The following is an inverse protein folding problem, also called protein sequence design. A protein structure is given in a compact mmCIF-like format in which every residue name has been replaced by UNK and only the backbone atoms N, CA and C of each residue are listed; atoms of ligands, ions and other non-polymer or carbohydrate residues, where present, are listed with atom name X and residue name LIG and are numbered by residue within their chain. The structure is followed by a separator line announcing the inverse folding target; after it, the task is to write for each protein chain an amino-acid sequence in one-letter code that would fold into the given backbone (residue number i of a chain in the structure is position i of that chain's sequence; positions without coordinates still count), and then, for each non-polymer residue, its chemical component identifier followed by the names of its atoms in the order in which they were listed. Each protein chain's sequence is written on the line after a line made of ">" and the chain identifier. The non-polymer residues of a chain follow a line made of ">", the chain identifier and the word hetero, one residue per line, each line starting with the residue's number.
data_IF_162572497543
#
_entry.id   IF_162572497543
#
_cell.length_a   1.000
_cell.length_b   1.000
_cell.length_c   1.000
_cell.angle_alpha   90.00
_cell.angle_beta   90.00
_cell.angle_gamma   90.00
#
_symmetry.space_group_name_H-M   'P 1'
#
loop_
_entity.id
_entity.type
_entity.pdbx_description
1 polymer ?
#
# COMPACT_ATOMS: atom_id res chain seq x y z
N UNK A 1 15.88 1.46 -1.67
CA UNK A 1 14.35 1.11 -1.80
C UNK A 1 13.40 0.93 -0.99
N UNK A 2 12.34 2.04 -0.95
CA UNK A 2 10.99 1.60 -0.32
C UNK A 2 10.63 0.07 -0.67
N UNK A 3 9.81 0.04 0.34
CA UNK A 3 8.94 -1.34 0.02
C UNK A 3 7.60 -1.62 -0.72
N UNK A 4 7.10 0.30 -0.73
CA UNK A 4 6.34 0.32 -1.61
C UNK A 4 6.29 0.39 -2.63
N UNK A 5 7.52 1.20 -2.83
CA UNK A 5 8.37 0.60 -4.50
C UNK A 5 9.00 -0.17 -5.15
N UNK A 6 9.51 -1.26 -4.21
CA UNK A 6 9.63 -2.55 -4.58
C UNK A 6 8.25 -3.51 -4.89
N UNK A 7 7.19 -3.26 -3.75
CA UNK A 7 6.01 -4.15 -4.34
C UNK A 7 5.31 -3.68 -5.72
N UNK A 8 5.32 -2.45 -5.86
CA UNK A 8 4.94 -1.87 -6.90
C UNK A 8 5.18 -1.79 -8.04
N UNK A 9 6.64 -1.80 -8.28
CA UNK A 9 7.37 -2.35 -9.42
C UNK A 9 7.09 -4.23 -9.80
N UNK A 10 7.42 -4.92 -8.67
CA UNK A 10 6.97 -5.69 -8.67
C UNK A 10 5.04 -6.33 -9.51
N UNK A 11 4.33 -5.42 -8.92
CA UNK A 11 3.53 -5.90 -9.08
C UNK A 11 3.01 -4.95 -10.75
N UNK A 12 3.92 -4.01 -10.97
CA UNK A 12 3.54 -3.98 -12.66
C UNK A 12 4.05 -4.09 -12.97
N UNK A 13 4.88 -5.15 -13.15
CA UNK A 13 5.38 -6.25 -14.32
C UNK A 13 3.96 -6.96 -15.04
N UNK A 14 4.24 -6.47 -16.82
CA UNK A 14 2.73 -6.67 -17.46
C UNK A 14 2.45 -7.91 -16.89
N UNK A 15 3.10 -9.46 -16.72
CA UNK A 15 2.31 -10.50 -16.81
C UNK A 15 1.82 -10.69 -15.54
N UNK A 16 2.07 -9.78 -14.57
CA UNK A 16 1.55 -9.28 -13.34
C UNK A 16 0.15 -9.08 -13.46
N UNK A 17 0.18 -7.95 -13.75
CA UNK A 17 -0.58 -7.24 -14.28
C UNK A 17 -1.78 -7.68 -15.71
N UNK A 18 -1.25 -8.34 -16.17
CA UNK A 18 -2.48 -9.40 -17.34
C UNK A 18 -3.41 -10.34 -16.35
N UNK A 19 -2.69 -10.87 -15.56
CA UNK A 19 -3.25 -11.93 -14.05
C UNK A 19 -3.94 -11.44 -13.68
N UNK A 20 -4.03 -10.66 -13.03
CA UNK A 20 -4.89 -9.40 -12.30
C UNK A 20 -6.03 -8.83 -13.16
N UNK A 21 -5.74 -8.50 -14.30
CA UNK A 21 -6.99 -8.23 -14.91
C UNK A 21 -7.77 -9.13 -15.45
N UNK A 22 -7.45 -10.43 -15.80
CA UNK A 22 -7.81 -11.56 -16.19
C UNK A 22 -8.89 -12.07 -15.41
N UNK A 23 -8.15 -11.63 -13.81
CA UNK A 23 -9.18 -12.63 -12.68
C UNK A 23 -10.36 -11.52 -12.58
N UNK A 24 -10.47 -10.19 -12.72
CA UNK A 24 -11.39 -9.44 -12.72
C UNK A 24 -12.01 -8.61 -14.17
N UNK A 25 -11.53 -9.26 -15.50
CA UNK A 25 -12.30 -9.02 -16.47
C UNK A 25 -12.21 -7.58 -16.90
N UNK A 26 -11.00 -7.04 -16.43
CA UNK A 26 -10.58 -5.53 -16.37
C UNK A 26 -9.19 -5.79 -17.61
N UNK A 27 -9.24 -4.25 -18.05
CA UNK A 27 -8.12 -3.75 -18.69
C UNK A 27 -6.91 -4.08 -18.32
N UNK A 28 -6.19 -4.01 -18.75
CA UNK A 28 -4.42 -4.29 -18.13
C UNK A 28 -3.67 -2.84 -17.62
N UNK A 29 -3.78 -1.80 -18.33
CA UNK A 29 -4.13 -0.16 -18.24
C UNK A 29 -5.17 0.09 -17.14
N UNK A 30 -6.10 -0.22 -17.04
CA UNK A 30 -6.88 0.45 -15.72
C UNK A 30 -6.32 -0.36 -14.63
N UNK A 31 -6.23 -1.67 -14.23
CA UNK A 31 -5.40 -2.29 -13.65
C UNK A 31 -4.48 -1.92 -12.83
N UNK A 32 -3.44 -1.66 -13.86
CA UNK A 32 -2.50 -0.73 -13.62
C UNK A 32 -2.66 0.44 -13.11
N UNK A 33 -3.00 1.21 -13.25
CA UNK A 33 -3.87 2.58 -12.77
C UNK A 33 -4.14 2.32 -11.01
N UNK A 34 -4.99 1.19 -11.38
CA UNK A 34 -5.61 0.74 -9.85
C UNK A 34 -4.54 0.62 -9.07
N UNK A 35 -3.21 0.22 -9.40
CA UNK A 35 -2.36 -0.41 -8.51
C UNK A 35 -1.65 0.58 -8.19
N UNK A 36 -1.44 1.03 -8.97
CA UNK A 36 -0.69 2.78 -8.76
C UNK A 36 -1.36 3.49 -7.08
N UNK A 37 -2.77 3.49 -7.65
CA UNK A 37 -3.08 4.33 -6.76
C UNK A 37 -4.04 3.45 -5.08
N UNK A 38 -4.36 2.33 -5.07
CA UNK A 38 -4.55 1.13 -4.65
C UNK A 38 -3.47 0.88 -3.57
N UNK A 39 -2.50 0.66 -3.98
CA UNK A 39 -1.13 0.08 -2.78
C UNK A 39 -0.84 1.39 -1.87
N UNK A 40 -0.99 2.26 -2.29
CA UNK A 40 -0.68 3.20 -1.45
C UNK A 40 -2.16 3.82 -0.56
N UNK A 41 -3.06 3.54 -0.51
CA UNK A 41 -4.13 3.64 0.00
C UNK A 41 -4.21 2.66 1.16
N UNK A 42 -3.92 0.99 0.49
CA UNK A 42 -3.96 0.28 1.15
C UNK A 42 -2.83 0.49 2.67
N UNK A 43 -1.36 0.76 2.21
CA UNK A 43 -0.37 1.10 3.22
C UNK A 43 -0.75 2.25 4.41
N UNK A 44 -1.34 3.15 3.35
CA UNK A 44 -1.73 4.48 4.32
C UNK A 44 -3.02 3.52 5.39
N UNK A 45 -3.79 3.05 4.58
CA UNK A 45 -4.88 2.39 5.75
C UNK A 45 -4.25 1.36 6.97
N UNK A 46 -3.58 0.52 6.61
CA UNK A 46 -2.39 -0.26 7.62
C UNK A 46 -1.40 0.61 8.81
N UNK A 47 -1.04 2.33 7.99
CA UNK A 47 -0.71 3.13 8.93
C UNK A 47 -1.72 4.11 9.65
N UNK A 48 -2.71 4.02 9.45
CA UNK A 48 -3.94 4.29 10.39
C UNK A 48 -4.63 3.80 11.22
N UNK A 49 -4.66 2.37 11.02
CA UNK A 49 -4.71 1.35 11.84
C UNK A 49 -4.08 1.28 13.39
N UNK A 50 -2.65 1.16 12.97
CA UNK A 50 -1.55 1.54 14.23
C UNK A 50 -1.10 2.66 14.80
N UNK A 51 -2.40 3.49 14.88
CA UNK A 51 -2.27 5.02 15.40
C UNK A 51 -2.49 4.14 17.34
N UNK A 52 -3.05 3.10 17.24
CA UNK A 52 -3.44 2.46 18.65
C UNK A 52 -2.42 1.68 18.97
N UNK A 53 -2.56 1.05 20.46
CA UNK A 53 -1.74 -0.32 20.78
C UNK A 53 -2.32 -1.09 20.08
N UNK A 54 -3.91 -1.16 20.59
CA UNK A 54 -4.12 -2.67 20.08
C UNK A 54 -4.55 -2.64 18.59
N UNK A 55 -4.77 -1.74 17.64
CA UNK A 55 -4.35 -1.70 16.25
C UNK A 55 -3.28 -2.21 15.85
N UNK A 56 -2.11 -1.62 16.32
CA UNK A 56 -0.61 -2.01 16.05
C UNK A 56 -0.47 -3.60 16.51
N UNK A 57 -0.97 -4.29 17.31
CA UNK A 57 -0.80 -5.57 18.03
C UNK A 57 -1.43 -6.07 16.63
N UNK A 58 -2.75 -5.99 16.46
CA UNK A 58 -3.59 -7.10 15.48
C UNK A 58 -3.18 -7.17 14.50
N UNK A 59 -2.37 -5.63 13.78
CA UNK A 59 -1.70 -5.65 12.40
C UNK A 59 -0.26 -6.58 12.90
N UNK A 60 0.71 -6.69 13.50
CA UNK A 60 1.84 -7.09 14.37
C UNK A 60 1.22 -8.78 13.67
N UNK A 61 0.34 -9.01 14.14
CA UNK A 61 -0.42 -10.79 14.35
C UNK A 61 -0.29 -10.53 13.02
N UNK A 62 -1.15 -10.35 12.20
CA UNK A 62 -1.44 -10.18 11.17
C UNK A 62 -0.55 -10.98 10.01
N UNK A 63 0.82 -9.66 10.61
CA UNK A 63 1.90 -10.08 9.87
C UNK A 63 2.67 -11.18 10.21
N UNK A 64 2.68 -11.49 11.33
CA UNK A 64 2.75 -13.05 12.06
C UNK A 64 2.26 -14.64 11.07
N UNK A 65 0.83 -14.11 10.78
CA UNK A 65 0.20 -15.36 10.18
C UNK A 65 0.19 -15.13 8.78
N UNK A 66 1.15 -14.06 7.71
CA UNK A 66 1.23 -14.20 6.77
C UNK A 66 2.80 -14.05 5.82
N UNK A 67 3.61 -14.20 7.72
CA UNK A 67 4.85 -14.20 7.48
C UNK A 67 5.61 -15.16 6.66
N UNK A 68 5.26 -16.34 6.21
CA UNK A 68 5.70 -17.48 5.32
C UNK A 68 5.00 -17.54 3.85
N UNK A 69 3.89 -16.82 3.57
CA UNK A 69 3.13 -16.44 2.37
C UNK A 69 4.51 -16.72 0.77
N UNK A 70 4.25 -17.10 -0.04
CA UNK A 70 5.52 -17.46 -0.96
C UNK A 70 5.08 -16.08 -1.80
N UNK A 71 4.99 -14.97 -1.66
CA UNK A 71 5.06 -13.67 -1.77
C UNK A 71 6.63 -12.86 -2.97
N UNK A 72 7.53 -14.00 -2.96
CA UNK A 72 8.57 -13.54 -3.43
C UNK A 72 8.61 -13.95 -4.74
N UNK A 73 7.34 -14.70 -5.69
CA UNK A 73 6.90 -15.08 -6.66
C UNK A 73 5.38 -14.38 -6.51
N UNK A 74 5.12 -13.38 -7.02
CA UNK A 74 3.76 -12.15 -6.75
C UNK A 74 3.09 -13.02 -8.02
N UNK A 75 3.42 -13.35 -9.19
CA UNK A 75 3.20 -14.08 -10.35
C UNK A 75 1.98 -15.52 -9.79
N UNK A 76 3.20 -16.00 -9.18
CA UNK A 76 2.29 -17.12 -8.52
C UNK A 76 1.78 -17.35 -7.69
N UNK A 77 1.80 -16.50 -6.70
CA UNK A 77 1.10 -16.24 -5.18
C UNK A 77 -0.23 -15.95 -5.58
N UNK A 78 -0.53 -14.59 -6.36
CA UNK A 78 -1.82 -13.79 -7.21
C UNK A 78 -2.21 -15.19 -8.02
N UNK A 79 -1.87 -16.53 -8.11
CA UNK A 79 -2.69 -17.66 -8.98
C UNK A 79 -3.51 -18.26 -8.00
N UNK A 80 -2.88 -18.65 -6.39
CA UNK A 80 -3.24 -19.20 -5.24
C UNK A 80 -4.41 -18.47 -4.07
N UNK A 81 -4.26 -17.12 -4.62
CA UNK A 81 -4.74 -16.12 -3.24
C UNK A 81 -6.20 -16.17 -3.13
N UNK A 82 -6.58 -16.45 -1.66
CA UNK A 82 -7.79 -16.40 -1.73
C UNK A 82 -8.40 -15.25 -1.49
N UNK A 83 -9.18 -14.96 -2.67
CA UNK A 83 -9.68 -13.59 -2.45
C UNK A 83 -10.58 -13.07 -1.24
N UNK A 84 -11.30 -14.48 -0.99
CA UNK A 84 -12.25 -13.83 0.33
C UNK A 84 -11.49 -13.84 1.27
N UNK A 85 -10.71 -14.46 1.98
CA UNK A 85 -9.47 -13.67 2.99
C UNK A 85 -9.15 -12.55 2.61
N UNK A 86 -8.78 -11.86 1.44
CA UNK A 86 -8.67 -10.44 0.85
C UNK A 86 -10.06 -9.54 1.15
N UNK A 87 -10.83 -10.10 1.15
CA UNK A 87 -12.06 -9.28 1.58
C UNK A 87 -12.05 -9.05 2.68
N UNK A 88 -11.94 -9.95 3.67
CA UNK A 88 -11.79 -9.54 5.14
C UNK A 88 -10.67 -8.64 5.45
N UNK A 89 -9.54 -8.74 5.15
CA UNK A 89 -8.27 -7.82 5.32
C UNK A 89 -8.90 -6.69 5.00
N UNK A 90 -9.77 -6.09 3.80
CA UNK A 90 -9.86 -5.14 3.42
C UNK A 90 -11.06 -4.39 4.17
N UNK A 91 -11.43 -5.27 4.70
CA UNK A 91 -12.62 -4.87 5.89
C UNK A 91 -12.11 -4.39 7.11
N UNK A 92 -10.72 -5.01 7.65
CA UNK A 92 -9.41 -4.67 9.11
C UNK A 92 -9.70 -3.19 8.81
N UNK A 93 -8.73 -3.01 7.16
CA UNK A 93 -8.46 -1.92 6.59
C UNK A 93 -9.32 -1.00 6.41
N UNK A 94 -9.82 -0.66 5.99
CA UNK A 94 -11.17 -0.08 6.15
C UNK A 94 -12.33 -0.12 6.75
N UNK A 95 -12.51 0.01 8.34
CA UNK A 95 -13.75 -0.73 8.52
C UNK A 95 -15.50 0.41 8.69
N UNK A 96 -14.85 1.75 8.15
CA UNK A 96 -15.68 2.36 8.10
C UNK A 96 -15.32 3.74 6.69
N UNK A 97 -14.54 3.15 5.80
CA UNK A 97 -14.23 3.68 4.57
C UNK A 97 -14.47 2.63 3.47
N UNK A 98 -14.60 1.37 3.34
CA UNK A 98 -14.04 0.12 2.41
C UNK A 98 -15.17 0.88 1.22
N UNK A 99 -16.41 1.14 1.21
CA UNK A 99 -17.29 1.98 0.24
C UNK A 99 -16.55 2.98 -0.57
N UNK A 100 -16.25 4.11 0.22
CA UNK A 100 -15.91 5.14 0.13
C UNK A 100 -14.46 4.81 -0.92
N UNK A 101 -13.42 4.30 -0.27
CA UNK A 101 -12.31 4.09 -1.09
C UNK A 101 -12.55 3.33 -2.41
N UNK A 102 -13.00 2.48 -2.44
CA UNK A 102 -13.52 1.33 -3.82
C UNK A 102 -14.15 2.22 -4.64
N UNK A 103 -15.09 3.33 -4.24
CA UNK A 103 -15.85 4.09 -5.19
C UNK A 103 -14.85 5.07 -5.85
N UNK A 104 -14.17 6.07 -4.55
CA UNK A 104 -13.42 6.78 -5.70
C UNK A 104 -11.92 6.36 -6.70
N UNK A 105 -11.50 5.20 -5.86
CA UNK A 105 -11.07 4.20 -7.03
C UNK A 105 -11.20 4.00 -8.47
N UNK A 106 -12.60 3.56 -8.32
CA UNK A 106 -13.32 3.08 -9.56
C UNK A 106 -13.58 4.22 -10.23
N UNK A 107 -13.95 5.59 -9.95
CA UNK A 107 -14.02 6.81 -10.75
C UNK A 107 -12.80 7.33 -11.01
N UNK A 108 -11.61 6.68 -10.03
CA UNK A 108 -10.13 7.29 -11.13
C UNK A 108 -9.95 6.54 -12.02
N UNK A 109 -10.25 5.24 -11.93
CA UNK A 109 -9.91 4.03 -12.86
C UNK A 109 -10.27 3.78 -14.43
N UNK A 110 -11.95 4.15 -14.10
CA UNK A 110 -13.31 4.03 -15.32
C UNK A 110 -13.40 2.24 -14.84
N UNK A 111 -12.75 1.69 -13.92
CA UNK A 111 -13.21 0.35 -13.39
C UNK A 111 -14.64 0.32 -12.22
N UNK A 112 -15.19 -0.72 -12.55
CA UNK A 112 -16.23 -0.99 -11.64
C UNK A 112 -15.99 -1.05 -10.25
N UNK A 113 -16.99 -1.26 -9.38
CA UNK A 113 -16.76 -1.49 -7.90
C UNK A 113 -16.01 -2.95 -7.60
N UNK A 114 -16.49 -4.11 -7.71
CA UNK A 114 -16.04 -5.26 -8.12
C UNK A 114 -15.15 -5.46 -8.62
N UNK A 115 -14.40 -4.92 -9.51
CA UNK A 115 -13.21 -5.02 -10.09
C UNK A 115 -12.19 -4.61 -9.02
N UNK A 116 -12.44 -3.35 -8.76
CA UNK A 116 -11.75 -2.74 -7.71
C UNK A 116 -11.92 -3.49 -6.66
N UNK A 117 -12.70 -4.33 -5.84
CA UNK A 117 -12.78 -4.71 -5.35
C UNK A 117 -11.88 -5.83 -4.66
N UNK A 118 -11.77 -6.66 -6.18
CA UNK A 118 -11.05 -8.28 -6.25
C UNK A 118 -9.74 -7.92 -6.80
N UNK A 119 -9.26 -6.54 -7.17
CA UNK A 119 -7.82 -6.61 -7.58
C UNK A 119 -7.48 -5.81 -5.88
N UNK A 120 -7.85 -5.20 -4.99
CA UNK A 120 -7.60 -4.78 -3.80
C UNK A 120 -7.70 -5.89 -2.90
N UNK A 121 -8.53 -6.94 -2.96
CA UNK A 121 -8.79 -8.72 -2.30
C UNK A 121 -7.20 -9.08 -2.86
N UNK A 122 -7.18 -9.13 -3.76
CA UNK A 122 -5.37 -9.89 -3.95
C UNK A 122 -4.25 -9.02 -3.60
N UNK A 123 -4.00 -8.04 -3.95
CA UNK A 123 -3.37 -6.90 -3.40
C UNK A 123 -2.88 -6.66 -1.86
N UNK A 124 -4.18 -7.06 -0.90
CA UNK A 124 -3.80 -6.87 0.63
C UNK A 124 -3.40 -7.85 1.00
N UNK A 125 -3.58 -9.40 1.09
CA UNK A 125 -2.66 -10.42 1.57
C UNK A 125 -1.50 -10.64 1.17
N UNK A 126 -1.08 -9.77 -0.21
CA UNK A 126 0.52 -9.77 -0.94
C UNK A 126 1.04 -8.86 -0.38
N UNK A 127 0.54 -7.37 0.01
CA UNK A 127 0.88 -6.87 1.10
C UNK A 127 1.30 -6.58 2.56
N UNK A 128 0.53 -7.89 3.21
CA UNK A 128 1.20 -8.10 4.64
C UNK A 128 1.70 -9.57 4.68
N UNK A 129 1.68 -10.31 3.45
CA UNK A 129 2.82 -11.48 3.63
C UNK A 129 4.23 -10.77 2.64
N UNK A 130 4.71 -9.89 2.25
CA UNK A 130 6.18 -8.89 2.01
C UNK A 130 5.68 -8.14 3.46
N UNK A 131 4.98 -7.95 3.60
CA UNK A 131 5.50 -6.71 5.13
C UNK A 131 5.69 -8.12 6.50
N UNK A 132 5.43 -8.92 6.16
CA UNK A 132 5.52 -10.48 7.05
C UNK A 132 6.84 -10.65 6.92
N UNK A 133 6.85 -11.31 5.94
CA UNK A 133 8.22 -11.56 5.51
C UNK A 133 9.49 -10.50 6.06
N UNK A 134 8.98 -9.19 5.74
CA UNK A 134 10.12 -8.19 5.86
C UNK A 134 10.09 -8.10 7.69
N UNK A 135 9.22 -8.48 8.52
CA UNK A 135 9.16 -8.44 10.11
C UNK A 135 10.10 -9.58 10.50
N UNK A 136 10.04 -10.80 9.68
CA UNK A 136 10.49 -12.11 10.04
C UNK A 136 12.10 -12.01 10.05
N UNK A 137 12.45 -10.98 8.52
CA UNK A 137 13.65 -11.19 8.52
C UNK A 137 14.31 -10.14 9.38
N UNK A 138 13.80 -8.90 9.58
CA UNK A 138 14.46 -8.21 10.36
C UNK A 138 14.34 -8.30 12.05
N UNK A 139 13.43 -9.78 12.11
CA UNK A 139 12.69 -9.85 13.43
C UNK A 139 12.60 -8.34 14.63
N UNK A 140 11.75 -7.60 13.64
CA UNK A 140 10.76 -6.72 13.87
C UNK A 140 9.76 -7.29 15.19
N UNK A 141 9.67 -6.54 16.17
CA UNK A 141 8.37 -6.42 17.10
C UNK A 141 7.43 -5.03 16.71
N UNK A 142 6.17 -4.89 17.66
CA UNK A 142 4.89 -4.19 17.09
C UNK A 142 5.61 -2.56 17.15
N UNK A 143 6.94 -2.25 17.97
CA UNK A 143 7.04 -0.65 17.72
C UNK A 143 8.01 -1.10 16.14
N UNK A 144 8.72 -1.91 15.73
CA UNK A 144 9.61 -1.99 14.76
C UNK A 144 8.84 -2.44 12.93
N UNK A 145 7.54 -2.78 13.60
CA UNK A 145 6.35 -2.76 12.49
C UNK A 145 5.68 -1.79 12.27
N UNK A 146 5.79 -0.63 13.54
CA UNK A 146 4.81 0.95 12.93
C UNK A 146 6.08 1.57 12.52
N UNK A 147 7.38 1.47 12.60
CA UNK A 147 8.31 2.28 12.40
C UNK A 147 8.18 1.86 10.98
N UNK A 148 8.58 0.71 10.63
CA UNK A 148 8.66 0.28 9.53
C UNK A 148 7.23 0.86 8.40
N UNK A 149 6.51 0.94 8.37
CA UNK A 149 4.96 1.41 7.95
C UNK A 149 5.12 3.00 8.24
N UNK A 150 5.55 3.47 9.52
CA UNK A 150 5.72 5.28 9.23
C UNK A 150 6.89 5.58 7.89
N UNK A 151 7.93 4.61 8.00
CA UNK A 151 8.89 4.77 7.12
C UNK A 151 8.67 5.04 5.50
N UNK A 152 7.41 3.61 5.19
CA UNK A 152 6.83 3.65 3.63
C UNK A 152 5.75 4.36 3.53
N UNK A 153 5.15 4.85 4.39
CA UNK A 153 4.28 6.01 4.05
C UNK A 153 4.63 7.48 4.25
N UNK A 154 5.60 7.68 4.94
CA UNK A 154 6.16 8.67 5.40
C UNK A 154 7.14 9.44 4.22
N UNK A 155 8.08 8.51 3.61
CA UNK A 155 9.19 8.61 2.81
C UNK A 155 8.08 9.26 1.49
N UNK A 156 7.35 7.97 1.04
CA UNK A 156 6.52 8.10 -0.49
C UNK A 156 6.18 9.67 -0.78
N UNK A 157 5.78 9.93 0.65
CA UNK A 157 4.46 11.62 0.45
C UNK A 157 5.46 12.51 0.85
N UNK A 158 6.33 12.34 1.63
CA UNK A 158 7.27 14.02 1.43
C UNK A 158 8.29 13.69 0.53
N UNK A 159 8.66 12.68 0.55
CA UNK A 159 9.60 13.23 -1.29
C UNK A 159 8.76 13.21 -2.27
N UNK A 160 7.66 13.07 -2.91
CA UNK A 160 6.43 13.54 -3.53
C UNK A 160 6.19 14.77 -3.46
N UNK A 161 5.55 15.23 -2.25
CA UNK A 161 5.66 16.62 -1.91
C UNK A 161 6.40 17.35 -2.64
N UNK A 162 8.06 17.37 -1.83
CA UNK A 162 9.05 17.96 -2.13
C UNK A 162 9.57 17.76 -3.50
N UNK A 163 9.19 16.84 -3.93
CA UNK A 163 9.54 16.36 -5.41
C UNK A 163 8.51 17.50 -6.39
N UNK A 164 7.26 17.54 -6.28
CA UNK A 164 6.27 18.57 -6.89
C UNK A 164 6.85 20.03 -6.19
N UNK A 165 7.76 20.24 -4.90
CA UNK A 165 7.59 21.83 -4.69
C UNK A 165 8.93 22.25 -5.15
N UNK A 166 9.74 21.26 -5.66
CA UNK A 166 10.90 21.10 -6.02
C UNK A 166 10.78 21.34 -7.74
N UNK A 167 10.13 21.15 -8.46
CA UNK A 167 9.35 20.27 -9.89
C UNK A 167 9.32 21.87 -10.09
N UNK A 168 9.17 23.32 -9.58
CA UNK A 168 9.03 24.43 -9.80
C UNK A 168 10.97 25.20 -9.41
N UNK A 169 11.53 24.90 -8.90
CA UNK A 169 13.08 24.63 -8.80
C UNK A 169 13.36 26.19 -8.76
N UNK A 170 12.30 26.64 -7.14
CA UNK A 170 12.44 28.20 -7.16
C UNK A 170 13.44 28.30 -5.57
N UNK A 171 14.04 27.72 -5.23
CA UNK A 171 14.83 27.76 -3.88
C UNK A 171 14.23 27.78 -2.51
N UNK A 172 12.98 28.34 -2.47
CA UNK A 172 12.76 29.35 -1.35
C UNK A 172 12.33 29.19 -0.11
N UNK A 173 12.02 27.47 -0.19
CA UNK A 173 11.36 26.59 1.38
C UNK A 173 12.32 26.97 2.53
N UNK A 174 13.41 26.46 1.93
CA UNK A 174 14.45 26.55 3.06
C UNK A 174 14.88 27.89 4.04
N UNK A 175 14.95 28.96 2.97
CA UNK A 175 14.60 30.42 2.98
C UNK A 175 13.36 31.23 4.07
N UNK A 176 12.76 30.63 3.87
CA UNK A 176 11.43 31.19 4.72
C UNK A 176 10.85 30.77 5.65
N UNK A 177 11.36 28.98 5.97
CA UNK A 177 11.32 28.73 7.40
C UNK A 177 12.01 29.12 8.44
N UNK A 178 13.72 29.10 7.36
CA UNK A 178 14.91 29.77 8.14
C UNK A 178 14.38 31.00 8.85
N UNK A 179 13.57 32.17 8.25
CA UNK A 179 12.92 33.44 8.63
C UNK A 179 12.11 33.41 9.36
N UNK A 180 10.91 32.48 9.42
CA UNK A 180 10.07 31.99 10.34
C UNK A 180 10.42 31.60 11.81
N UNK A 181 11.06 31.28 12.38
CA UNK A 181 11.93 30.50 13.54
C UNK A 181 13.41 31.48 13.62
N UNK A 182 13.70 32.08 12.80
CA UNK A 182 15.43 33.19 13.22
C UNK A 182 14.87 34.76 13.22
N UNK A 183 13.66 35.15 13.08
CA UNK A 183 13.55 36.74 13.28
C UNK A 183 12.32 36.67 14.88
N UNK A 184 13.62 36.89 15.76
CA UNK A 184 13.40 37.69 17.21
C UNK A 184 12.45 37.02 17.78
#
# INVERSE_FOLDING_TARGET
>A
MNILDMITSQVNNPSVLGKLGQSVGADTDKVKQLTELGLPALMRAMGRNVKTEEGAQSLAGALDQHQDDPVDDVASFLGQVDVNDGAKILGHLFPRSQTRVQNNLASKTGLDKSQVSGVLAQLAPLLLGTLGQQKKQQQLDVSGVVNLLKGAAGKGLLSKVTGMLDANNDGSILDDVGRLLGKK
#
